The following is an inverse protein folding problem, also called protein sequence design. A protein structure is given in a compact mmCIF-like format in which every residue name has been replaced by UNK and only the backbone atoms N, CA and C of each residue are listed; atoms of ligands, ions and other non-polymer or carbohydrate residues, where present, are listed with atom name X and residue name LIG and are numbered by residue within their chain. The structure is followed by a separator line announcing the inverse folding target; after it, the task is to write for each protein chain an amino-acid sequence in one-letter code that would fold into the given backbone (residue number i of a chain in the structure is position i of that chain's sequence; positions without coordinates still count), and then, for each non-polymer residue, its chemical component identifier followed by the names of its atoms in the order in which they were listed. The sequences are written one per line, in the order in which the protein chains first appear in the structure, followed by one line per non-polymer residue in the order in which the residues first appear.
data_IF_473458017145
#
_entry.id   IF_473458017145
#
_cell.length_a   1.000
_cell.length_b   1.000
_cell.length_c   1.000
_cell.angle_alpha   90.00
_cell.angle_beta   90.00
_cell.angle_gamma   90.00
#
_symmetry.space_group_name_H-M   'P 1'
#
loop_
_entity.id
_entity.type
_entity.pdbx_description
1 polymer ?
#
# COMPACT_ATOMS: atom_id res chain seq x y z
N UNK A 1 -9.83 -20.71 5.73
CA UNK A 1 -9.35 -19.59 6.56
C UNK A 1 -10.47 -18.72 5.62
N UNK A 2 -11.75 -18.28 6.83
CA UNK A 2 -12.00 -16.75 6.30
C UNK A 2 -11.31 -15.85 6.04
N UNK A 3 -11.56 -15.36 4.50
CA UNK A 3 -10.82 -13.95 4.37
C UNK A 3 -11.67 -12.77 4.86
N UNK A 4 -11.12 -12.46 5.76
CA UNK A 4 -11.77 -11.37 6.58
C UNK A 4 -11.90 -10.19 5.14
N UNK A 5 -13.06 -9.94 5.08
CA UNK A 5 -13.12 -8.79 4.29
C UNK A 5 -13.69 -7.48 5.47
N UNK A 6 -12.04 -7.19 5.56
CA UNK A 6 -12.01 -6.19 6.41
C UNK A 6 -12.52 -4.50 6.12
N UNK A 7 -13.86 -4.32 6.67
CA UNK A 7 -14.46 -3.30 6.46
C UNK A 7 -14.18 -1.75 6.71
N UNK A 8 -13.42 -0.75 5.64
CA UNK A 8 -12.41 0.05 6.12
C UNK A 8 -13.45 1.51 5.83
N UNK A 9 -14.80 1.78 6.37
CA UNK A 9 -15.88 2.57 6.02
C UNK A 9 -14.92 4.26 6.26
N UNK A 10 -13.88 4.45 7.28
CA UNK A 10 -13.07 5.51 7.67
C UNK A 10 -11.82 5.22 7.00
N UNK A 11 -11.31 4.54 5.92
CA UNK A 11 -10.38 4.53 5.69
C UNK A 11 -10.03 5.69 4.15
N UNK A 12 -8.77 6.19 4.21
CA UNK A 12 -8.45 6.91 2.84
C UNK A 12 -7.62 5.71 2.11
N UNK A 13 -7.40 5.69 0.75
CA UNK A 13 -6.86 5.15 -0.05
C UNK A 13 -5.64 6.39 -0.89
N UNK A 14 -4.41 5.33 -0.77
CA UNK A 14 -3.56 6.03 -1.19
C UNK A 14 -2.95 6.10 -2.96
N UNK A 15 -2.83 7.34 -3.33
CA UNK A 15 -2.46 7.63 -4.66
C UNK A 15 -1.11 7.18 -4.95
N UNK A 16 -1.09 6.12 -5.44
CA UNK A 16 0.09 5.16 -5.84
C UNK A 16 0.72 5.42 -7.54
N UNK A 17 1.93 6.28 -8.31
CA UNK A 17 1.98 6.02 -9.32
C UNK A 17 2.03 4.84 -10.05
N UNK A 18 0.93 4.57 -10.32
CA UNK A 18 0.88 3.06 -10.72
C UNK A 18 1.34 2.94 -12.49
N UNK A 19 2.22 3.87 -12.81
CA UNK A 19 3.14 2.88 -13.80
C UNK A 19 4.48 2.00 -12.85
N UNK A 20 4.98 2.72 -11.99
CA UNK A 20 5.95 2.12 -10.91
C UNK A 20 5.20 0.63 -10.59
N UNK A 21 3.86 1.22 -9.85
CA UNK A 21 3.62 -0.32 -9.61
C UNK A 21 3.36 -1.62 -10.74
N UNK A 22 3.08 -1.07 -12.08
CA UNK A 22 3.41 -2.22 -13.20
C UNK A 22 4.24 -2.63 -13.39
N UNK A 23 5.48 -1.43 -13.33
CA UNK A 23 6.60 -2.04 -13.43
C UNK A 23 7.41 -3.02 -12.63
N UNK A 24 6.77 -2.57 -11.36
CA UNK A 24 7.40 -3.98 -10.22
C UNK A 24 6.42 -4.74 -10.17
N UNK A 25 5.52 -5.30 -11.36
CA UNK A 25 4.37 -6.45 -10.67
C UNK A 25 5.23 -7.26 -9.90
N UNK A 26 6.36 -8.09 -10.82
CA UNK A 26 7.04 -9.17 -10.60
C UNK A 26 7.21 -8.83 -8.86
N UNK A 27 7.83 -8.04 -8.47
CA UNK A 27 7.96 -7.69 -6.65
C UNK A 27 6.73 -7.59 -5.95
N UNK A 28 5.53 -7.31 -6.59
CA UNK A 28 4.20 -7.60 -5.95
C UNK A 28 3.66 -8.93 -5.49
N UNK A 29 3.93 -9.38 -6.65
CA UNK A 29 3.60 -11.06 -7.34
C UNK A 29 4.43 -11.71 -6.28
N UNK A 30 5.25 -11.43 -6.25
CA UNK A 30 6.71 -12.76 -5.47
C UNK A 30 6.30 -11.93 -3.71
N UNK A 31 5.62 -11.36 -3.56
CA UNK A 31 5.95 -10.57 -1.92
C UNK A 31 4.05 -10.77 -1.64
N UNK A 32 3.57 -11.26 -2.27
CA UNK A 32 2.04 -11.39 -1.98
C UNK A 32 2.07 -12.95 -1.77
N UNK A 33 2.86 -13.74 -2.93
CA UNK A 33 2.92 -15.00 -2.39
C UNK A 33 3.87 -15.22 -1.19
N UNK A 34 5.66 -14.73 -1.18
CA UNK A 34 6.05 -15.18 -0.15
C UNK A 34 6.40 -14.61 1.12
N UNK A 35 5.23 -14.02 1.28
CA UNK A 35 4.73 -13.42 2.58
C UNK A 35 3.17 -13.48 3.43
N UNK A 36 3.04 -14.47 4.32
CA UNK A 36 2.21 -14.70 4.66
C UNK A 36 1.46 -13.21 5.44
N UNK A 37 1.95 -12.47 5.71
CA UNK A 37 1.51 -11.16 6.33
C UNK A 37 2.23 -9.93 5.46
N UNK A 38 1.62 -8.94 5.00
CA UNK A 38 2.06 -7.67 4.64
C UNK A 38 1.99 -7.12 5.02
N UNK A 39 3.20 -6.17 5.75
CA UNK A 39 3.79 -4.37 6.13
C UNK A 39 3.98 -4.15 5.39
N UNK A 40 3.23 -2.70 4.72
CA UNK A 40 2.65 -1.94 4.02
C UNK A 40 4.00 -0.84 5.06
N UNK A 41 4.41 -0.26 4.48
CA UNK A 41 5.45 0.79 4.88
C UNK A 41 5.53 2.29 4.42
N UNK A 42 5.63 3.55 4.66
CA UNK A 42 5.91 4.57 4.11
C UNK A 42 7.27 5.00 4.46
N UNK A 43 8.07 5.74 3.51
CA UNK A 43 9.07 6.32 3.42
C UNK A 43 9.67 7.57 2.91
N UNK A 44 10.48 8.48 3.21
CA UNK A 44 10.39 9.22 2.31
C UNK A 44 12.18 8.78 1.13
N UNK A 45 12.41 8.69 0.12
CA UNK A 45 13.31 9.19 -0.25
C UNK A 45 13.14 9.99 -1.07
N UNK A 46 14.37 10.73 -1.35
CA UNK A 46 15.17 11.85 -2.20
C UNK A 46 14.08 12.82 -2.29
N UNK A 47 13.69 12.96 -1.55
CA UNK A 47 11.92 14.23 -0.80
C UNK A 47 10.98 13.59 -1.18
N UNK A 48 10.82 12.91 -1.76
CA UNK A 48 9.61 11.90 -2.28
C UNK A 48 8.43 10.79 -1.37
N UNK A 49 7.90 10.70 -0.70
CA UNK A 49 6.95 9.91 -0.08
C UNK A 49 6.87 8.51 -0.97
N UNK A 50 7.66 7.63 -0.54
CA UNK A 50 7.65 6.10 -1.37
C UNK A 50 6.75 4.86 -0.29
N UNK A 51 5.59 3.96 -1.24
CA UNK A 51 5.12 2.85 -0.29
C UNK A 51 6.23 1.88 -0.55
N UNK A 52 6.64 1.14 0.14
CA UNK A 52 7.15 -0.15 0.35
C UNK A 52 6.42 -1.00 0.73
N UNK A 53 6.37 -2.55 0.48
CA UNK A 53 5.83 -3.73 1.06
C UNK A 53 6.75 -3.96 1.60
N UNK A 54 7.03 -4.77 2.98
CA UNK A 54 7.88 -5.43 3.31
C UNK A 54 9.37 -5.69 3.26
N UNK A 55 9.80 -3.91 2.90
CA UNK A 55 10.83 -3.53 2.92
C UNK A 55 11.13 -3.10 1.19
N UNK A 56 10.41 -3.55 0.57
CA UNK A 56 10.70 -3.14 -1.19
C UNK A 56 10.06 -2.44 -1.35
N UNK A 57 10.72 -1.77 -2.45
CA UNK A 57 9.86 -0.58 -3.10
C UNK A 57 9.00 -0.75 -3.79
N UNK A 58 7.43 -0.34 -3.73
CA UNK A 58 6.73 -0.70 -5.05
C UNK A 58 6.34 0.07 -5.90
N UNK A 59 5.80 1.25 -4.93
CA UNK A 59 5.86 2.93 -6.03
C UNK A 59 6.03 4.37 -5.40
N UNK A 60 6.07 5.14 -5.81
CA UNK A 60 5.64 6.88 -5.41
C UNK A 60 4.50 7.09 -5.00
N UNK A 61 4.51 7.94 -3.77
CA UNK A 61 2.96 8.35 -3.28
C UNK A 61 3.12 9.66 -4.06
N UNK A 62 1.65 9.95 -4.77
CA UNK A 62 1.78 10.98 -5.38
C UNK A 62 1.13 12.15 -4.94
N UNK A 63 0.36 12.01 -3.51
CA UNK A 63 -0.17 13.07 -2.92
C UNK A 63 0.32 13.23 -1.73
N UNK A 64 0.60 14.44 -1.44
CA UNK A 64 1.17 15.29 -0.10
C UNK A 64 0.22 14.51 1.42
N UNK A 65 1.30 13.54 1.88
CA UNK A 65 0.70 12.87 3.12
C UNK A 65 1.41 13.63 4.14
N UNK A 66 0.78 13.56 5.19
CA UNK A 66 1.45 14.20 6.92
C UNK A 66 1.46 12.59 7.67
N UNK A 67 2.83 12.75 7.55
CA UNK A 67 3.33 10.98 7.77
C UNK A 67 3.12 11.05 9.48
N UNK A 68 2.66 11.83 9.96
CA UNK A 68 2.62 11.98 11.61
C UNK A 68 1.21 11.74 11.75
N UNK A 69 0.32 11.75 11.07
CA UNK A 69 -1.33 12.05 11.41
C UNK A 69 -1.57 10.39 10.49
N UNK A 70 -0.37 9.72 9.67
CA UNK A 70 -0.67 8.22 9.23
C UNK A 70 -0.58 7.19 10.18
N UNK A 71 -1.60 6.36 10.67
CA UNK A 71 -1.68 5.58 11.54
C UNK A 71 -1.43 3.75 11.53
N UNK A 72 -2.31 3.80 10.29
CA UNK A 72 -2.65 2.46 9.80
C UNK A 72 -2.42 1.96 8.25
N UNK A 73 -1.80 1.10 7.55
CA UNK A 73 -1.60 0.78 6.21
C UNK A 73 -2.51 -0.64 6.31
N UNK A 74 -2.96 -0.55 5.57
CA UNK A 74 -3.60 -1.89 4.41
C UNK A 74 -3.45 -2.06 3.22
N UNK A 75 -3.19 -3.42 2.86
CA UNK A 75 -3.00 -3.51 1.16
C UNK A 75 -4.16 -4.84 1.09
N UNK A 76 -5.05 -4.70 -0.29
CA UNK A 76 -5.54 -5.29 -0.54
C UNK A 76 -5.04 -5.95 -1.93
N UNK A 77 -4.62 -7.24 -1.22
CA UNK A 77 -4.08 -8.34 -2.64
C UNK A 77 -5.57 -8.73 -3.16
N UNK A 78 -6.61 -9.22 -2.47
CA UNK A 78 -7.93 -9.39 -3.47
C UNK A 78 -8.04 -9.02 -4.72
N UNK A 79 -7.83 -7.41 -4.05
CA UNK A 79 -8.63 -6.72 -5.45
C UNK A 79 -7.23 -6.22 -6.28
N UNK A 80 -5.56 -6.41 -6.02
CA UNK A 80 -4.95 -6.50 -7.17
C UNK A 80 -4.68 -7.64 -7.71
N UNK A 81 -4.90 -8.94 -7.35
CA UNK A 81 -5.41 -10.31 -8.37
C UNK A 81 -6.52 -9.76 -9.18
N UNK A 82 -7.43 -9.41 -8.64
CA UNK A 82 -8.62 -9.01 -9.23
C UNK A 82 -8.46 -7.85 -10.39
N UNK A 83 -8.30 -6.93 -10.12
CA UNK A 83 -7.79 -5.82 -11.20
C UNK A 83 -6.42 -5.70 -11.54
N UNK A 84 -5.24 -6.33 -11.04
CA UNK A 84 -4.52 -5.60 -11.51
C UNK A 84 -3.72 -3.83 -11.27
N UNK A 85 -4.57 -3.61 -10.13
CA UNK A 85 -3.99 -2.46 -9.69
C UNK A 85 -3.92 -2.63 -8.09
N UNK A 86 -2.66 -2.19 -7.35
CA UNK A 86 -2.70 -2.26 -6.32
C UNK A 86 -2.89 -0.83 -5.23
N UNK A 87 -4.22 -1.18 -4.55
CA UNK A 87 -5.00 -0.51 -3.79
C UNK A 87 -4.45 -0.45 -2.01
N UNK A 88 -4.27 0.81 -1.43
CA UNK A 88 -3.25 0.77 -0.49
C UNK A 88 -4.31 1.94 0.40
N UNK A 89 -4.82 0.97 1.71
CA UNK A 89 -6.17 1.79 2.42
C UNK A 89 -4.80 2.74 3.93
N UNK A 90 -5.23 3.56 3.79
CA UNK A 90 -4.97 4.50 5.56
C UNK A 90 -5.30 4.78 6.55
N UNK A 91 -5.36 5.15 7.73
CA UNK A 91 -6.50 5.72 8.83
C UNK A 91 -5.37 6.74 9.00
N UNK A 92 -5.99 7.81 9.77
CA UNK A 92 -5.44 9.08 10.20
C UNK A 92 -6.20 8.87 11.58
N UNK A 93 -5.07 9.70 12.54
CA UNK A 93 -5.72 10.25 13.81
C UNK A 93 -6.04 11.06 13.75
N UNK A 94 -7.45 11.39 14.42
CA UNK A 94 -8.71 12.52 14.31
C UNK A 94 -7.86 13.90 15.14
N UNK A 95 -7.96 14.63 15.19
CA UNK A 95 -6.93 15.63 15.96
C UNK A 95 -8.20 15.87 17.22
#
# INVERSE_FOLDING_TARGET
MEKRIVNYDDANILKLDMNQVRCNKLVVDDIFKDYEQIKPTIEIEKGNAILKLNGYFVASILETLNLNRVKKLYVDEDYYYTYNELIVKYTEVKE
#
